data_IF_603058674906
#
_entry.id   IF_603058674906
#
_cell.length_a   1.000
_cell.length_b   1.000
_cell.length_c   1.000
_cell.angle_alpha   90.00
_cell.angle_beta   90.00
_cell.angle_gamma   90.00
#
_symmetry.space_group_name_H-M   'P 1'
#
loop_
_entity.id
_entity.type
_entity.pdbx_description
1 polymer ?
#
# COMPACT_ATOMS: atom_id res chain seq x y z
N UNK A 1 -11.40 45.61 -56.23
CA UNK A 1 -12.44 45.32 -54.86
C UNK A 1 -12.00 44.05 -54.16
N UNK A 2 -11.01 44.04 -53.40
CA UNK A 2 -10.44 43.30 -52.31
C UNK A 2 -11.97 43.13 -51.22
N UNK A 3 -12.33 41.69 -51.55
CA UNK A 3 -13.17 41.58 -50.16
C UNK A 3 -12.13 41.17 -49.01
N UNK A 4 -12.09 41.84 -47.89
CA UNK A 4 -11.10 41.23 -46.81
C UNK A 4 -12.36 40.38 -45.73
N UNK A 5 -12.58 38.85 -45.68
CA UNK A 5 -12.70 38.26 -44.73
C UNK A 5 -12.63 38.14 -43.45
N UNK A 6 -12.45 39.09 -42.61
CA UNK A 6 -11.99 38.96 -40.96
C UNK A 6 -12.51 37.76 -40.24
N UNK A 7 -11.57 36.36 -40.35
CA UNK A 7 -12.19 35.35 -39.46
C UNK A 7 -12.31 35.96 -37.35
N UNK A 8 -13.13 35.68 -37.28
CA UNK A 8 -12.33 36.15 -35.97
C UNK A 8 -12.90 34.99 -35.67
N UNK A 9 -11.38 34.10 -34.95
CA UNK A 9 -11.38 33.16 -33.88
C UNK A 9 -12.02 33.69 -32.54
N UNK A 10 -13.25 33.38 -31.90
CA UNK A 10 -13.32 33.36 -30.60
C UNK A 10 -12.61 31.87 -30.03
N UNK A 11 -11.10 32.84 -28.75
CA UNK A 11 -11.03 31.74 -27.95
C UNK A 11 -12.01 31.74 -26.61
N UNK A 12 -12.83 30.77 -26.64
CA UNK A 12 -13.53 30.18 -24.88
C UNK A 12 -12.20 30.08 -24.12
N UNK A 13 -12.20 30.48 -23.02
CA UNK A 13 -11.14 29.86 -21.80
C UNK A 13 -12.02 28.85 -21.63
N UNK A 14 -11.31 27.61 -21.33
CA UNK A 14 -11.86 26.27 -20.90
C UNK A 14 -11.12 26.22 -19.51
N UNK A 15 -12.42 26.71 -18.86
CA UNK A 15 -12.42 27.42 -16.79
C UNK A 15 -12.64 25.25 -16.81
N UNK A 16 -11.54 24.61 -16.32
CA UNK A 16 -11.46 23.54 -15.68
C UNK A 16 -11.81 23.66 -14.54
N UNK A 17 -12.93 23.63 -13.89
CA UNK A 17 -13.36 23.61 -12.79
C UNK A 17 -13.05 22.53 -12.24
N UNK A 18 -11.98 22.60 -11.27
CA UNK A 18 -11.41 21.21 -10.31
C UNK A 18 -12.19 21.29 -9.42
N UNK A 19 -13.46 20.20 -9.46
CA UNK A 19 -14.44 19.16 -8.46
C UNK A 19 -13.38 18.96 -7.03
N UNK A 20 -13.97 20.24 -6.53
CA UNK A 20 -13.15 19.81 -4.81
C UNK A 20 -14.29 18.68 -4.54
N UNK A 21 -13.75 17.51 -4.69
CA UNK A 21 -14.71 16.25 -4.31
C UNK A 21 -13.83 15.50 -3.35
N UNK A 22 -12.44 15.67 -2.55
CA UNK A 22 -11.68 15.03 -1.75
C UNK A 22 -11.60 15.32 -0.49
N UNK A 23 -12.64 15.36 0.18
CA UNK A 23 -12.78 15.56 1.76
C UNK A 23 -13.52 14.67 2.29
N UNK A 24 -13.90 13.25 1.94
CA UNK A 24 -14.28 12.23 2.83
C UNK A 24 -13.58 10.69 3.09
N UNK A 25 -12.80 10.65 1.78
CA UNK A 25 -11.79 9.34 1.80
C UNK A 25 -10.03 9.88 2.80
N UNK A 26 -9.83 10.99 2.76
CA UNK A 26 -8.73 11.36 3.61
C UNK A 26 -9.14 11.31 5.39
N UNK A 27 -10.17 11.22 5.89
CA UNK A 27 -10.18 11.10 6.94
C UNK A 27 -11.02 9.82 7.54
N UNK A 28 -10.66 8.60 6.88
CA UNK A 28 -11.02 7.57 7.46
C UNK A 28 -9.32 6.66 7.05
N UNK A 29 -8.87 6.73 6.70
CA UNK A 29 -7.18 6.46 6.66
C UNK A 29 -6.84 7.18 7.97
N UNK A 30 -6.51 8.66 7.83
CA UNK A 30 -6.29 9.25 8.72
C UNK A 30 -5.87 8.75 10.33
N UNK A 31 -7.35 8.52 10.34
CA UNK A 31 -7.24 7.61 12.10
C UNK A 31 -6.55 6.25 12.44
N UNK A 32 -6.17 5.41 11.11
CA UNK A 32 -5.66 4.73 10.82
C UNK A 32 -4.03 4.85 10.86
N UNK A 33 -3.69 5.71 10.20
CA UNK A 33 -2.29 6.25 10.06
C UNK A 33 -1.82 5.97 11.20
N UNK A 34 -2.64 7.38 12.07
CA UNK A 34 -2.19 8.31 13.30
C UNK A 34 -1.83 7.11 14.46
N UNK A 35 -2.92 6.10 14.45
CA UNK A 35 -2.63 5.53 15.07
C UNK A 35 -1.40 4.22 15.07
N UNK A 36 -1.00 4.36 14.05
CA UNK A 36 0.08 3.23 13.45
C UNK A 36 1.32 3.92 13.93
N UNK A 37 0.91 5.39 13.67
CA UNK A 37 2.52 6.36 14.22
C UNK A 37 3.13 6.31 15.91
N UNK A 38 1.68 6.05 16.47
CA UNK A 38 1.50 5.81 17.91
C UNK A 38 2.25 4.61 18.14
N UNK A 39 1.56 3.69 17.36
CA UNK A 39 2.03 2.36 17.76
C UNK A 39 3.85 2.50 17.73
N UNK A 40 4.65 2.97 16.27
CA UNK A 40 5.84 3.16 16.34
C UNK A 40 6.85 3.86 17.11
N UNK A 41 5.93 5.37 18.15
CA UNK A 41 6.64 5.93 19.13
C UNK A 41 6.40 5.21 20.27
N UNK A 42 5.52 4.35 20.75
CA UNK A 42 5.76 3.58 22.03
C UNK A 42 6.61 2.47 22.03
N UNK A 43 6.73 1.55 20.64
CA UNK A 43 8.23 0.92 20.20
C UNK A 43 9.14 1.61 20.82
N UNK A 44 9.32 2.62 20.11
CA UNK A 44 10.93 3.16 20.40
C UNK A 44 11.08 4.01 21.43
N UNK A 45 9.71 4.00 22.58
CA UNK A 45 10.14 4.42 23.72
C UNK A 45 10.76 3.15 25.10
N UNK A 46 9.85 1.96 24.33
CA UNK A 46 10.13 0.85 25.25
C UNK A 46 12.12 0.61 24.53
N UNK A 47 12.36 0.49 23.26
CA UNK A 47 13.31 0.86 22.68
C UNK A 47 14.45 1.36 23.62
N UNK A 48 14.57 2.23 23.63
CA UNK A 48 15.01 3.42 24.94
C UNK A 48 15.53 2.81 25.84
N UNK A 49 14.09 2.69 26.85
CA UNK A 49 14.00 2.39 28.17
C UNK A 49 14.82 0.51 27.99
N UNK A 50 14.99 -0.23 27.13
CA UNK A 50 15.88 -1.49 27.05
C UNK A 50 16.70 -1.68 25.90
N UNK A 51 17.85 -0.92 26.39
CA UNK A 51 19.16 -1.04 25.05
C UNK A 51 19.85 -2.21 24.56
N UNK A 52 19.39 -3.44 25.29
CA UNK A 52 20.08 -4.82 25.09
C UNK A 52 19.55 -5.71 24.14
N UNK A 53 18.71 -6.49 23.94
CA UNK A 53 17.66 -7.00 23.20
C UNK A 53 16.18 -6.56 22.97
N UNK A 54 16.36 -4.95 22.24
CA UNK A 54 15.34 -3.82 22.53
C UNK A 54 14.23 -4.88 20.88
N UNK A 55 14.59 -5.88 20.37
CA UNK A 55 13.61 -6.27 19.31
C UNK A 55 12.85 -7.15 20.28
N UNK A 56 13.30 -8.19 20.46
CA UNK A 56 12.78 -9.54 21.38
C UNK A 56 12.18 -9.07 22.78
N UNK A 57 12.57 -7.59 23.35
CA UNK A 57 11.80 -7.22 24.69
C UNK A 57 10.72 -6.33 23.91
N UNK A 58 11.11 -5.48 23.20
CA UNK A 58 9.59 -4.64 22.36
C UNK A 58 8.50 -6.22 22.66
N UNK A 59 8.67 -6.75 21.69
CA UNK A 59 7.86 -7.47 21.44
C UNK A 59 6.96 -8.65 22.56
N UNK A 60 7.86 -8.95 23.35
CA UNK A 60 7.46 -9.50 24.75
C UNK A 60 6.59 -8.48 25.34
N UNK A 61 6.79 -7.01 25.88
CA UNK A 61 6.31 -6.04 26.44
C UNK A 61 4.92 -6.05 25.51
N UNK A 62 5.09 -5.68 24.35
CA UNK A 62 3.97 -5.57 23.30
C UNK A 62 2.63 -6.69 23.60
N UNK A 63 2.98 -7.55 23.42
CA UNK A 63 2.39 -9.35 23.22
C UNK A 63 1.81 -8.81 24.39
N UNK A 64 2.32 -8.82 26.10
CA UNK A 64 1.64 -8.97 26.93
C UNK A 64 0.67 -7.64 27.34
N UNK A 65 0.58 -6.62 26.53
CA UNK A 65 -0.45 -5.69 26.22
C UNK A 65 -0.17 -4.80 27.70
N UNK A 66 0.63 -3.94 27.64
CA UNK A 66 1.09 -3.34 28.77
C UNK A 66 -0.02 -2.17 29.30
N UNK A 67 -0.17 -1.98 30.66
CA UNK A 67 -0.72 -0.72 30.92
C UNK A 67 -0.44 0.33 30.96
N UNK A 68 -1.58 1.57 29.67
CA UNK A 68 -1.00 2.89 29.68
C UNK A 68 -1.20 2.86 28.03
N UNK A 69 -0.80 1.89 27.49
CA UNK A 69 -1.00 1.51 25.77
C UNK A 69 -2.86 1.94 25.06
N UNK A 70 -3.08 3.12 24.23
CA UNK A 70 -4.21 2.63 23.96
C UNK A 70 -4.36 1.63 22.96
N UNK A 71 -6.17 1.15 23.72
CA UNK A 71 -6.44 -0.01 23.24
C UNK A 71 -6.37 -0.12 21.56
N UNK A 72 -6.69 0.97 20.73
CA UNK A 72 -6.40 1.03 19.17
C UNK A 72 -5.18 1.00 18.83
N UNK A 73 -4.27 1.33 19.67
CA UNK A 73 -2.37 0.90 19.39
C UNK A 73 -2.86 -0.76 19.51
N UNK A 74 -2.79 -1.15 20.44
CA UNK A 74 -2.97 -2.62 20.67
C UNK A 74 -3.59 -3.52 19.76
N UNK A 75 -4.51 -3.33 19.05
CA UNK A 75 -5.49 -3.88 17.86
C UNK A 75 -4.60 -3.91 17.07
N UNK A 76 -3.99 -2.80 16.52
CA UNK A 76 -2.83 -2.99 14.67
C UNK A 76 -1.88 -3.55 15.76
N UNK A 77 -1.55 -3.56 16.71
CA UNK A 77 -0.21 -4.72 17.02
C UNK A 77 -0.56 -6.22 16.71
N UNK A 78 -1.99 -6.35 17.43
CA UNK A 78 -2.65 -7.83 17.30
C UNK A 78 -3.04 -8.09 16.13
N UNK A 79 -3.00 -7.70 14.81
CA UNK A 79 -3.51 -8.50 13.41
C UNK A 79 -2.14 -8.59 13.13
N UNK A 80 -0.87 -7.46 13.41
CA UNK A 80 -0.05 -8.38 12.34
C UNK A 80 0.97 -9.24 12.46
N UNK A 81 1.42 -9.79 11.88
CA UNK A 81 2.02 -11.10 11.58
C UNK A 81 3.37 -11.09 12.57
N UNK A 82 4.04 -11.95 12.77
CA UNK A 82 5.15 -12.11 13.29
C UNK A 82 6.20 -11.25 12.89
N UNK A 83 6.44 -11.74 11.90
CA UNK A 83 7.49 -11.12 11.21
C UNK A 83 7.11 -9.76 10.78
N UNK A 84 5.74 -9.15 10.39
CA UNK A 84 5.71 -7.41 10.38
C UNK A 84 6.27 -7.01 11.91
N UNK A 85 5.86 -7.25 13.17
CA UNK A 85 6.22 -6.69 13.90
C UNK A 85 7.63 -6.71 14.32
N UNK A 86 8.20 -7.85 13.77
CA UNK A 86 9.71 -7.71 14.12
C UNK A 86 10.27 -6.64 13.09
N UNK A 87 9.77 -6.70 11.48
CA UNK A 87 10.50 -5.32 10.69
C UNK A 87 9.91 -3.73 11.14
N UNK A 88 9.09 -3.80 11.82
CA UNK A 88 8.09 -2.53 12.92
C UNK A 88 9.18 -2.07 13.92
N UNK A 89 9.44 -2.86 14.54
CA UNK A 89 10.21 -2.57 15.32
C UNK A 89 12.05 -1.82 14.98
N UNK A 90 12.67 -3.28 13.89
CA UNK A 90 13.78 -3.05 13.19
C UNK A 90 14.08 -1.50 12.29
N UNK A 91 13.09 -1.37 11.64
CA UNK A 91 12.67 0.01 10.56
C UNK A 91 11.50 0.85 10.51
N UNK A 92 11.11 0.92 11.81
CA UNK A 92 9.81 2.20 12.31
C UNK A 92 9.45 2.84 11.30
N UNK A 93 10.68 4.08 10.48
CA UNK A 93 10.34 4.54 9.95
C UNK A 93 9.54 4.20 8.42
N UNK A 94 10.48 3.09 7.86
CA UNK A 94 9.92 2.50 6.88
C UNK A 94 8.60 1.67 6.56
N UNK A 95 8.46 0.88 8.19
CA UNK A 95 7.22 0.70 8.35
C UNK A 95 5.93 1.65 8.05
N UNK A 96 6.32 2.67 8.75
CA UNK A 96 5.20 4.11 8.64
C UNK A 96 4.88 4.20 6.92
N UNK A 97 5.70 4.23 5.96
CA UNK A 97 6.08 4.66 4.40
C UNK A 97 5.13 2.95 3.92
N UNK A 98 5.41 2.10 4.46
CA UNK A 98 4.70 0.92 3.92
C UNK A 98 3.10 1.04 4.40
N UNK A 99 2.70 1.35 5.44
CA UNK A 99 1.49 1.47 5.92
C UNK A 99 1.04 2.63 5.35
N UNK A 100 1.67 3.09 5.26
CA UNK A 100 0.81 4.83 4.07
C UNK A 100 0.47 4.49 2.82
N UNK A 101 1.56 3.20 1.97
CA UNK A 101 1.48 3.38 0.87
C UNK A 101 0.58 2.11 1.07
N UNK A 102 0.20 1.26 1.64
CA UNK A 102 -0.73 0.13 1.66
C UNK A 102 -2.27 0.77 1.56
N UNK A 103 -2.22 1.95 2.19
CA UNK A 103 -3.82 2.62 2.35
C UNK A 103 -3.89 3.43 0.92
N UNK A 104 -2.91 3.76 0.38
CA UNK A 104 -2.52 4.52 -1.10
C UNK A 104 -3.36 3.78 -2.30
N UNK A 105 -2.14 2.85 -1.85
CA UNK A 105 -2.55 1.28 -2.85
C UNK A 105 -4.00 0.66 -2.90
N UNK A 106 -4.83 0.90 -1.73
CA UNK A 106 -6.28 0.78 -1.49
C UNK A 106 -7.19 1.80 -2.11
N UNK A 107 -6.72 2.92 -2.00
CA UNK A 107 -7.65 4.18 -2.54
C UNK A 107 -7.75 4.12 -4.42
N UNK A 108 -6.12 3.75 -4.56
CA UNK A 108 -5.90 3.59 -6.12
C UNK A 108 -6.73 2.69 -6.68
N UNK A 109 -6.75 1.35 -5.98
CA UNK A 109 -7.47 0.44 -6.45
C UNK A 109 -9.15 0.90 -6.81
N UNK A 110 -9.61 1.26 -5.60
CA UNK A 110 -10.76 1.61 -5.50
C UNK A 110 -11.25 2.91 -6.87
N UNK A 111 -10.08 3.45 -7.20
CA UNK A 111 -9.92 4.74 -8.33
C UNK A 111 -10.59 4.00 -9.41
N UNK A 112 -9.72 2.80 -9.45
CA UNK A 112 -9.64 2.16 -11.05
C UNK A 112 -10.47 1.30 -11.27
N UNK A 113 -10.84 0.20 -10.07
CA UNK A 113 -11.88 -0.70 -10.60
C UNK A 113 -13.07 -0.36 -10.00
N UNK A 114 -13.38 0.21 -8.82
CA UNK A 114 -15.15 1.16 -8.01
C UNK A 114 -14.86 -0.19 -6.57
N UNK A 115 -13.70 -0.89 -7.05
CA UNK A 115 -13.94 -1.97 -5.57
C UNK A 115 -12.94 -2.50 -5.38
N UNK A 116 -12.53 -2.99 -4.49
CA UNK A 116 -10.95 -3.85 -3.39
C UNK A 116 -11.59 -4.88 -3.23
N UNK A 117 -11.26 -6.01 -4.32
CA UNK A 117 -11.88 -7.50 -4.29
C UNK A 117 -10.67 -8.57 -3.60
N UNK A 118 -10.96 -9.44 -3.49
CA UNK A 118 -9.68 -10.91 -3.61
C UNK A 118 -9.65 -11.34 -4.63
N UNK A 119 -8.48 -11.82 -5.08
CA UNK A 119 -7.87 -12.92 -5.88
C UNK A 119 -8.46 -12.22 -7.76
N UNK A 120 -9.05 -11.06 -7.70
CA UNK A 120 -8.81 -10.39 -8.89
C UNK A 120 -8.40 -9.67 -9.98
N UNK A 121 -8.26 -9.01 -11.35
CA UNK A 121 -7.41 -8.08 -11.15
C UNK A 121 -7.39 -6.59 -10.52
N UNK A 122 -7.99 -6.36 -8.94
CA UNK A 122 -8.03 -5.71 -8.90
C UNK A 122 -7.18 -5.96 -7.16
N UNK A 123 -7.61 -6.60 -7.08
CA UNK A 123 -5.95 -7.35 -6.12
C UNK A 123 -4.60 -7.56 -6.40
N UNK A 124 -4.54 -7.98 -7.79
CA UNK A 124 -3.23 -8.15 -8.31
C UNK A 124 -2.61 -6.28 -8.64
N UNK A 125 -3.42 -5.27 -9.06
CA UNK A 125 -2.98 -4.11 -9.30
C UNK A 125 -2.70 -3.61 -7.79
N UNK A 126 -4.03 -3.92 -6.85
CA UNK A 126 -3.54 -2.98 -5.33
C UNK A 126 -1.75 -3.62 -4.89
N UNK A 127 -1.62 -4.88 -5.46
CA UNK A 127 -0.42 -5.39 -4.42
C UNK A 127 0.80 -5.42 -5.63
N UNK A 128 0.53 -4.77 -6.79
CA UNK A 128 1.70 -4.03 -7.57
C UNK A 128 1.72 -2.59 -7.54
N UNK A 129 1.07 -2.01 -7.12
CA UNK A 129 1.31 -0.66 -6.84
C UNK A 129 1.62 -0.74 -5.54
N UNK A 130 1.76 -1.12 -4.76
CA UNK A 130 2.30 -0.81 -3.16
C UNK A 130 3.40 -1.59 -3.06
N UNK A 131 3.95 -2.48 -4.02
CA UNK A 131 5.02 -3.03 -3.95
C UNK A 131 5.92 -1.77 -4.82
N UNK A 132 5.52 -1.30 -6.02
CA UNK A 132 6.09 -0.29 -6.69
C UNK A 132 6.68 0.96 -5.79
N UNK A 133 5.52 1.44 -5.40
CA UNK A 133 5.73 3.00 -4.81
C UNK A 133 6.82 2.26 -3.43
N UNK A 134 6.46 1.23 -3.11
CA UNK A 134 6.99 1.07 -1.78
C UNK A 134 8.86 0.78 -2.30
N UNK A 135 9.11 0.40 -3.07
CA UNK A 135 9.92 0.06 -4.14
C UNK A 135 11.06 1.53 -4.45
N UNK A 136 10.08 2.21 -4.89
CA UNK A 136 10.76 3.79 -4.75
C UNK A 136 11.07 4.71 -3.74
N UNK A 137 10.64 4.21 -2.40
CA UNK A 137 10.48 5.00 -1.32
C UNK A 137 11.09 4.32 -0.08
N UNK A 138 12.06 3.05 -0.11
CA UNK A 138 12.79 2.21 0.35
C UNK A 138 13.81 1.38 -0.23
N UNK A 139 13.89 1.34 -1.32
CA UNK A 139 14.51 0.45 -2.03
C UNK A 139 13.74 -1.25 -2.23
N UNK A 140 14.47 -1.64 -3.50
CA UNK A 140 13.95 -3.20 -3.64
C UNK A 140 13.59 -3.87 -2.27
N UNK A 141 15.03 -4.43 -1.91
CA UNK A 141 15.34 -4.96 -0.51
C UNK A 141 14.61 -5.01 0.16
N UNK A 142 14.18 -3.64 0.95
CA UNK A 142 13.37 -3.72 1.65
C UNK A 142 12.03 -3.95 1.50
N UNK A 143 11.53 -3.14 0.19
CA UNK A 143 9.94 -3.28 0.00
C UNK A 143 9.57 -4.99 -0.16
N UNK A 144 10.55 -6.09 -0.65
CA UNK A 144 10.72 -6.85 -0.35
C UNK A 144 9.92 -7.77 0.86
N UNK A 145 11.07 -7.21 1.49
CA UNK A 145 10.87 -7.81 3.02
C UNK A 145 9.56 -7.53 3.90
N UNK A 146 8.79 -6.58 3.83
CA UNK A 146 8.06 -5.72 3.96
C UNK A 146 6.45 -6.69 3.34
N UNK A 147 6.83 -6.57 2.46
CA UNK A 147 5.59 -7.09 1.39
C UNK A 147 5.48 -8.86 2.05
N UNK A 148 6.68 -9.72 2.07
CA UNK A 148 7.03 -10.94 2.51
C UNK A 148 6.08 -10.90 3.69
N UNK A 149 6.74 -10.09 4.70
CA UNK A 149 6.12 -10.36 5.66
C UNK A 149 4.47 -9.82 6.25
N UNK A 150 3.99 -9.31 5.17
CA UNK A 150 2.58 -9.04 5.17
C UNK A 150 2.32 -10.81 4.45
N UNK A 151 2.21 -11.53 3.81
CA UNK A 151 1.91 -12.30 3.38
C UNK A 151 1.98 -13.83 4.46
N UNK A 152 3.27 -13.53 5.13
CA UNK A 152 3.72 -14.68 6.31
C UNK A 152 2.14 -14.68 7.13
N UNK A 153 0.88 -15.06 6.55
CA UNK A 153 -0.10 -15.17 7.55
C UNK A 153 0.00 -17.12 7.43
N UNK A 154 -1.43 -17.24 8.27
CA UNK A 154 -1.70 -18.87 7.64
C UNK A 154 -2.55 -18.88 7.00
N UNK A 155 -2.01 -19.85 5.95
CA UNK A 155 -2.34 -20.73 4.24
C UNK A 155 -3.18 -21.59 4.67
N UNK A 156 -3.88 -22.28 5.22
CA UNK A 156 -4.64 -23.15 5.57
C UNK A 156 -6.36 -23.03 5.18
N UNK A 157 -6.88 -23.61 4.69
CA UNK A 157 -8.75 -23.34 4.18
C UNK A 157 -8.22 -22.35 3.27
N UNK A 158 -9.87 -21.93 2.55
CA UNK A 158 -9.88 -21.19 1.59
C UNK A 158 -9.96 -19.25 2.65
N UNK A 159 -9.79 -18.41 1.15
CA UNK A 159 -10.43 -17.40 1.16
C UNK A 159 -11.86 -17.07 1.30
N UNK A 160 -12.14 -16.40 1.22
CA UNK A 160 -14.00 -15.79 1.30
C UNK A 160 -14.46 -15.93 0.03
N UNK A 161 -13.46 -15.37 -1.25
CA UNK A 161 -13.94 -15.70 -2.74
C UNK A 161 -14.03 -17.45 -2.86
N UNK A 162 -13.70 -18.32 -2.05
CA UNK A 162 -13.66 -19.39 -2.12
C UNK A 162 -12.18 -20.67 -2.06
N UNK A 163 -11.32 -19.26 -3.10
CA UNK A 163 -9.90 -19.96 -3.65
C UNK A 163 -8.99 -20.36 -2.25
N UNK A 164 -8.21 -21.42 -2.39
CA UNK A 164 -7.31 -21.54 -1.30
C UNK A 164 -6.13 -20.72 -0.75
N UNK A 165 -6.48 -20.38 0.04
CA UNK A 165 -5.02 -19.32 0.69
C UNK A 165 -3.49 -19.21 0.27
N UNK A 166 -3.42 -20.40 -0.09
CA UNK A 166 -2.18 -21.07 -0.67
C UNK A 166 -2.10 -20.43 -2.05
N UNK A 167 -3.41 -20.21 -2.65
CA UNK A 167 -3.20 -19.79 -4.50
C UNK A 167 -3.14 -18.32 -4.24
N UNK A 168 -3.99 -17.63 -3.20
CA UNK A 168 -3.95 -16.06 -3.03
C UNK A 168 -2.15 -15.88 -2.51
N UNK A 169 -1.80 -16.52 -1.41
CA UNK A 169 -0.41 -16.14 -1.25
C UNK A 169 0.40 -16.21 -2.58
N UNK A 170 0.12 -17.47 -3.38
CA UNK A 170 1.42 -17.31 -4.62
C UNK A 170 1.27 -15.86 -5.37
N UNK A 171 0.08 -15.57 -5.74
CA UNK A 171 -0.69 -14.54 -6.31
C UNK A 171 0.03 -13.02 -5.98
N UNK A 172 -0.22 -13.36 -4.76
CA UNK A 172 0.39 -11.87 -4.41
C UNK A 172 1.70 -11.91 -4.26
N UNK A 173 2.68 -12.98 -3.47
CA UNK A 173 3.74 -12.77 -3.88
C UNK A 173 4.66 -12.56 -4.92
N UNK A 174 3.70 -13.19 -6.64
CA UNK A 174 3.88 -12.79 -7.40
C UNK A 174 3.83 -11.72 -7.74
N UNK A 175 2.79 -11.59 -7.68
CA UNK A 175 2.51 -9.45 -7.80
C UNK A 175 3.49 -8.61 -7.21
N UNK A 176 3.64 -8.90 -6.30
CA UNK A 176 4.45 -8.11 -5.35
C UNK A 176 5.80 -8.21 -6.17
N UNK A 177 6.56 -9.07 -6.37
CA UNK A 177 7.79 -8.91 -7.15
C UNK A 177 7.94 -8.45 -8.65
N UNK A 178 6.49 -8.42 -9.12
CA UNK A 178 6.27 -7.77 -10.38
C UNK A 178 6.16 -6.06 -10.31
N UNK A 179 5.18 -5.84 -9.36
CA UNK A 179 5.14 -4.32 -8.30
C UNK A 179 6.82 -3.73 -8.74
N UNK A 180 7.54 -4.44 -7.98
CA UNK A 180 8.92 -3.97 -7.51
C UNK A 180 9.26 -3.77 -8.40
N UNK A 181 9.57 -4.79 -9.57
CA UNK A 181 10.86 -4.58 -10.72
C UNK A 181 9.98 -3.53 -11.69
N UNK A 182 8.54 -3.17 -11.27
CA UNK A 182 7.89 -2.06 -12.24
C UNK A 182 8.53 -0.81 -11.56
N UNK A 183 8.55 -0.75 -10.21
CA UNK A 183 8.92 0.17 -9.29
C UNK A 183 10.45 1.04 -9.28
N UNK A 184 11.16 -0.36 -9.69
CA UNK A 184 12.52 0.01 -9.46
C UNK A 184 12.84 0.79 -11.35
N UNK A 185 11.87 0.01 -12.43
CA UNK A 185 12.23 0.89 -13.45
C UNK A 185 11.42 2.31 -14.03
N UNK A 186 11.16 2.56 -13.12
CA UNK A 186 10.04 4.08 -13.12
C UNK A 186 10.37 4.70 -12.08
N UNK A 187 11.45 4.76 -11.34
CA UNK A 187 11.34 5.42 -10.11
C UNK A 187 11.36 6.61 -10.25
N UNK A 188 11.32 7.81 -11.12
CA UNK A 188 11.22 9.17 -11.05
C UNK A 188 9.42 9.39 -11.24
N UNK A 189 8.76 8.26 -11.61
CA UNK A 189 7.23 8.37 -11.97
C UNK A 189 6.75 9.07 -10.34
N UNK A 190 5.38 10.04 -10.31
CA UNK A 190 4.44 10.44 -9.62
C UNK A 190 3.55 9.23 -9.23
N UNK A 191 3.53 8.93 -8.19
CA UNK A 191 1.92 8.31 -7.51
C UNK A 191 1.05 7.64 -8.68
N UNK A 192 0.58 9.14 -9.64
CA UNK A 192 -0.37 8.86 -10.33
C UNK A 192 0.15 8.01 -11.36
N UNK A 193 1.26 8.13 -11.96
CA UNK A 193 1.95 7.82 -13.05
C UNK A 193 2.17 6.27 -12.96
N UNK A 194 2.53 6.28 -12.28
CA UNK A 194 2.87 4.57 -11.10
C UNK A 194 1.11 3.78 -11.61
N UNK A 195 0.28 4.37 -10.79
CA UNK A 195 -0.55 3.87 -10.88
C UNK A 195 -1.18 3.66 -12.70
N UNK A 196 -1.07 4.33 -13.14
CA UNK A 196 -1.22 4.57 -14.64
C UNK A 196 -0.61 3.69 -15.30
N UNK A 197 0.58 3.31 -15.29
CA UNK A 197 1.66 2.36 -15.42
C UNK A 197 1.11 0.38 -14.97
N UNK A 198 0.77 0.87 -14.10
CA UNK A 198 0.81 -0.78 -13.77
C UNK A 198 -0.69 -0.78 -14.10
N UNK A 199 -1.94 -0.15 -13.79
CA UNK A 199 -3.02 -0.22 -14.77
C UNK A 199 -3.09 -0.79 -16.10
N UNK A 200 -2.37 0.08 -16.89
CA UNK A 200 -2.32 -0.17 -18.72
C UNK A 200 -1.73 -1.36 -18.35
N UNK A 201 -0.26 -1.74 -17.94
CA UNK A 201 -0.03 -3.34 -17.70
C UNK A 201 -0.34 -4.65 -17.64
N UNK A 202 -1.83 -4.46 -16.03
CA UNK A 202 -2.65 -5.34 -16.26
C UNK A 202 -3.61 -5.79 -16.91
N UNK A 203 -3.76 -4.16 -17.74
CA UNK A 203 -5.16 -4.74 -18.49
C UNK A 203 -4.30 -4.95 -20.44
N UNK A 204 -3.25 -5.27 -20.14
CA UNK A 204 -2.47 -5.27 -21.45
C UNK A 204 -1.97 -6.87 -22.06
N UNK A 205 -2.49 -7.43 -23.32
CA UNK A 205 -2.32 -8.78 -23.56
C UNK A 205 -0.54 -8.97 -23.35
N UNK A 206 -0.51 -9.83 -22.05
CA UNK A 206 0.73 -10.65 -22.08
C UNK A 206 1.24 -10.13 -20.88
N UNK A 207 0.86 -9.43 -19.94
CA UNK A 207 1.02 -9.02 -19.04
C UNK A 207 1.97 -10.06 -17.99
N UNK A 208 2.55 -9.69 -16.69
CA UNK A 208 2.72 -10.38 -15.85
C UNK A 208 2.46 -10.84 -14.79
N UNK A 209 0.99 -9.84 -14.50
CA UNK A 209 0.33 -9.98 -13.30
C UNK A 209 -1.00 -11.20 -13.68
N UNK A 210 -1.04 -11.44 -12.28
CA UNK A 210 -1.45 -12.93 -11.99
C UNK A 210 -3.09 -12.45 -11.27
N UNK A 211 -3.84 -13.30 -11.71
CA UNK A 211 -4.86 -13.47 -10.23
C UNK A 211 -5.92 -15.02 -10.60
N UNK A 212 -6.84 -14.88 -9.75
CA UNK A 212 -7.11 -15.98 -9.48
C UNK A 212 -9.15 -16.12 -10.51
N UNK A 213 -9.31 -15.38 -10.56
CA UNK A 213 -10.99 -15.00 -11.18
C UNK A 213 -10.85 -13.85 -11.74
N UNK A 214 -11.82 -13.58 -12.47
CA UNK A 214 -12.17 -12.41 -13.18
C UNK A 214 -12.98 -11.42 -12.40
#
# INVERSE_FOLDING_TARGET
MFCLILIFTMIFPVVIQASEDNHQTGNLFGGEQEKFEKLVGESQEIKRAHPGDAEKEIKIIMDNQPLGIERGIMDIWNVLTDSEKTLYIRYPFDALKANKEKNIAKTKTEAKFGLNSLGDKSDAFRHGIWNAELTVLIGKEKAELFATSHEDKDVTGNESDGYPKTEHRYMDLHNNAVGRTIGEKNSGASEDEMAYIIYHDICAAGTQFIWLHE
#
